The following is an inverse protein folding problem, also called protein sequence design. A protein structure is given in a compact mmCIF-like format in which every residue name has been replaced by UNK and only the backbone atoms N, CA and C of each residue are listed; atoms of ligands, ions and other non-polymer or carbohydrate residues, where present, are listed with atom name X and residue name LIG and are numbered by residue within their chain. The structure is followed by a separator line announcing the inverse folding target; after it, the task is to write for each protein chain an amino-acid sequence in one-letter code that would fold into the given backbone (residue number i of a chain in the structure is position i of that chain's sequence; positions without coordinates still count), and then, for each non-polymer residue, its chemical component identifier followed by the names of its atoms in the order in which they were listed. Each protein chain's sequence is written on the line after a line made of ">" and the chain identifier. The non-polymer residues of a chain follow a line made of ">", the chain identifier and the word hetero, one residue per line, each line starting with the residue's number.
data_IF_482503638739
#
_entry.id   IF_482503638739
#
_cell.length_a   1.000
_cell.length_b   1.000
_cell.length_c   1.000
_cell.angle_alpha   90.00
_cell.angle_beta   90.00
_cell.angle_gamma   90.00
#
_symmetry.space_group_name_H-M   'P 1'
#
loop_
_entity.id
_entity.type
_entity.pdbx_description
1 polymer ?
#
# COMPACT_ATOMS: atom_id res chain seq x y z
N UNK A 1 -1.54 -45.85 3.16
CA UNK A 1 -0.98 -44.54 3.75
C UNK A 1 -1.90 -43.44 3.34
N UNK A 2 -2.12 -42.21 4.31
CA UNK A 2 -2.69 -41.11 4.06
C UNK A 2 -2.22 -39.99 2.93
N UNK A 3 -3.35 -39.03 2.20
CA UNK A 3 -2.30 -38.01 1.45
C UNK A 3 -1.60 -37.03 1.90
N UNK A 4 -1.07 -36.10 1.81
CA UNK A 4 -0.58 -34.85 2.44
C UNK A 4 -1.06 -34.05 1.44
N UNK A 5 -2.20 -32.85 2.05
CA UNK A 5 -2.59 -31.88 1.55
C UNK A 5 -2.11 -30.35 1.66
N UNK A 6 -1.91 -30.23 1.07
CA UNK A 6 -1.06 -28.62 1.11
C UNK A 6 -2.32 -27.67 0.21
N UNK A 7 -2.76 -26.46 0.93
CA UNK A 7 -3.47 -25.04 -0.02
C UNK A 7 -2.18 -23.99 0.08
N UNK A 8 -2.01 -23.45 -0.91
CA UNK A 8 -1.25 -22.68 -1.01
C UNK A 8 -2.82 -21.78 -1.33
N UNK A 9 -2.60 -20.19 -0.77
CA UNK A 9 -3.17 -18.97 -0.98
C UNK A 9 -2.43 -17.72 -1.31
N UNK A 10 -3.05 -16.76 -2.11
CA UNK A 10 -2.47 -15.76 -2.40
C UNK A 10 -3.02 -14.90 -3.16
N UNK A 11 -2.20 -13.39 -3.48
CA UNK A 11 -2.64 -13.07 -4.61
C UNK A 11 -2.55 -12.79 -6.29
N UNK A 12 -3.16 -13.47 -7.13
CA UNK A 12 -3.52 -13.67 -9.13
C UNK A 12 -1.87 -12.70 -9.24
N UNK A 13 -0.72 -13.29 -10.29
CA UNK A 13 0.35 -12.57 -10.46
C UNK A 13 1.57 -12.45 -9.37
N UNK A 14 1.34 -12.98 -8.15
CA UNK A 14 3.00 -13.22 -7.22
C UNK A 14 3.43 -14.47 -6.96
N UNK A 15 2.79 -15.62 -8.06
CA UNK A 15 3.95 -16.61 -8.06
C UNK A 15 2.92 -17.54 -7.33
N UNK A 16 1.84 -18.19 -6.57
CA UNK A 16 1.36 -19.03 -5.75
C UNK A 16 1.03 -20.05 -6.52
N UNK A 17 0.82 -20.32 -8.38
CA UNK A 17 1.11 -21.08 -9.10
C UNK A 17 2.25 -21.57 -9.11
N UNK A 18 3.44 -20.58 -9.21
CA UNK A 18 4.56 -21.16 -9.85
C UNK A 18 5.01 -22.16 -8.18
N UNK A 19 4.71 -21.57 -7.03
CA UNK A 19 4.68 -23.13 -6.02
C UNK A 19 4.05 -23.76 -5.81
N UNK A 20 3.08 -23.91 -5.92
CA UNK A 20 2.41 -25.66 -6.69
C UNK A 20 3.21 -26.40 -7.31
N UNK A 21 3.60 -25.61 -8.46
CA UNK A 21 4.24 -26.15 -9.68
C UNK A 21 6.01 -26.85 -8.72
N UNK A 22 6.51 -26.10 -8.30
CA UNK A 22 7.56 -26.06 -7.31
C UNK A 22 7.47 -27.89 -6.32
N UNK A 23 6.31 -27.75 -5.97
CA UNK A 23 5.68 -28.53 -4.92
C UNK A 23 5.67 -29.85 -5.70
N UNK A 24 4.94 -30.38 -6.74
CA UNK A 24 4.70 -30.93 -7.15
C UNK A 24 5.33 -31.71 -8.33
N UNK A 25 6.61 -30.85 -8.86
CA UNK A 25 7.78 -31.19 -9.82
C UNK A 25 8.20 -32.00 -8.59
N UNK A 26 8.87 -31.14 -7.39
CA UNK A 26 9.91 -31.74 -6.73
C UNK A 26 9.23 -33.41 -6.19
N UNK A 27 7.69 -33.65 -5.83
CA UNK A 27 7.35 -34.70 -5.67
C UNK A 27 7.68 -35.91 -7.11
N UNK A 28 7.17 -35.38 -7.66
CA UNK A 28 7.19 -36.34 -9.18
C UNK A 28 8.68 -36.89 -9.16
N UNK A 29 9.60 -35.95 -9.59
CA UNK A 29 11.27 -36.54 -9.75
C UNK A 29 11.60 -37.23 -8.05
N UNK A 30 10.86 -37.10 -7.28
CA UNK A 30 11.08 -38.33 -6.05
C UNK A 30 9.85 -39.46 -6.30
N UNK A 31 9.59 -39.52 -7.66
CA UNK A 31 8.41 -40.92 -7.66
C UNK A 31 6.96 -41.15 -6.93
N UNK A 32 6.88 -39.57 -6.37
CA UNK A 32 5.34 -39.47 -5.49
C UNK A 32 4.43 -39.58 -6.73
N UNK A 33 3.28 -39.59 -6.04
CA UNK A 33 2.09 -39.40 -6.60
C UNK A 33 1.36 -37.72 -6.04
N UNK A 34 1.46 -36.91 -7.23
CA UNK A 34 0.94 -35.92 -7.48
C UNK A 34 -0.18 -35.57 -8.29
N UNK A 35 -0.77 -34.13 -7.05
CA UNK A 35 -2.06 -33.57 -8.35
C UNK A 35 -2.03 -32.26 -7.44
N UNK A 36 -2.07 -31.42 -8.40
CA UNK A 36 -2.29 -29.82 -8.24
C UNK A 36 -3.48 -29.05 -8.93
N UNK A 37 -4.57 -28.11 -8.51
CA UNK A 37 -5.34 -27.76 -9.33
C UNK A 37 -5.42 -26.04 -8.75
N UNK A 38 -4.97 -25.05 -9.73
CA UNK A 38 -4.91 -23.87 -9.22
C UNK A 38 -6.29 -23.03 -9.58
N UNK A 39 -7.15 -22.57 -8.18
CA UNK A 39 -8.32 -21.76 -9.13
C UNK A 39 -8.19 -20.05 -8.83
N UNK A 40 -8.50 -19.66 -9.94
CA UNK A 40 -8.64 -18.01 -9.80
C UNK A 40 -9.89 -17.55 -9.58
N UNK A 41 -10.14 -16.11 -9.15
CA UNK A 41 -11.01 -15.51 -8.72
C UNK A 41 -11.34 -14.59 -9.89
N UNK A 42 -12.34 -13.95 -9.84
CA UNK A 42 -12.89 -13.74 -10.79
C UNK A 42 -12.21 -12.66 -11.61
N UNK A 43 -10.89 -11.97 -10.40
CA UNK A 43 -10.23 -10.80 -11.23
C UNK A 43 -9.32 -11.62 -11.92
N UNK A 44 -8.55 -11.10 -12.96
CA UNK A 44 -7.21 -11.64 -14.12
C UNK A 44 -5.65 -11.15 -13.03
N UNK A 45 -6.21 -10.00 -12.60
CA UNK A 45 -5.11 -9.59 -11.56
C UNK A 45 -5.82 -8.77 -10.27
N UNK A 46 -5.06 -9.29 -9.25
CA UNK A 46 -5.17 -9.02 -7.67
C UNK A 46 -6.28 -9.24 -7.30
N UNK A 47 -6.66 -10.18 -8.19
CA UNK A 47 -7.62 -11.50 -7.44
C UNK A 47 -7.01 -12.57 -6.30
N UNK A 48 -8.13 -13.01 -6.14
CA UNK A 48 -7.89 -14.86 -4.98
C UNK A 48 -7.59 -15.86 -6.24
N UNK A 49 -6.20 -16.10 -5.73
CA UNK A 49 -5.85 -17.50 -6.29
C UNK A 49 -5.64 -18.60 -4.94
N UNK A 50 -5.88 -19.80 -5.11
CA UNK A 50 -6.11 -20.47 -4.04
C UNK A 50 -5.30 -21.63 -5.10
N UNK A 51 -3.96 -22.57 -4.70
CA UNK A 51 -3.69 -24.00 -5.27
C UNK A 51 -3.73 -25.09 -4.32
N UNK A 52 -4.50 -25.97 -4.60
CA UNK A 52 -4.94 -27.11 -3.74
C UNK A 52 -3.58 -28.88 -4.43
N UNK A 53 -2.91 -28.77 -3.53
CA UNK A 53 -2.20 -29.79 -3.56
C UNK A 53 -2.18 -31.43 -2.85
N UNK A 54 -2.19 -31.80 -3.45
CA UNK A 54 -2.28 -33.44 -3.24
C UNK A 54 -1.17 -34.53 -3.23
N UNK A 55 -0.41 -34.22 -2.10
CA UNK A 55 0.79 -35.96 -2.45
C UNK A 55 0.70 -36.73 -1.48
N UNK A 56 0.81 -38.51 -2.41
CA UNK A 56 0.79 -39.56 -1.83
C UNK A 56 2.01 -40.21 -2.39
N UNK A 57 1.93 -41.16 -1.54
CA UNK A 57 2.95 -42.02 -2.26
C UNK A 57 2.69 -43.14 -3.07
N UNK A 58 1.23 -43.39 -3.59
CA UNK A 58 1.06 -43.88 -4.67
C UNK A 58 -0.34 -43.45 -5.30
N UNK A 59 -0.78 -43.41 -6.53
CA UNK A 59 -1.34 -42.56 -7.41
C UNK A 59 -3.07 -43.12 -6.97
N UNK A 60 -3.39 -44.59 -6.57
CA UNK A 60 -4.55 -44.64 -6.10
C UNK A 60 -5.33 -44.76 -4.79
N UNK A 61 -4.23 -43.30 -4.14
CA UNK A 61 -4.72 -42.80 -3.08
C UNK A 61 -5.07 -41.33 -2.87
N UNK A 62 -4.93 -40.76 -3.79
CA UNK A 62 -5.64 -39.76 -4.94
C UNK A 62 -6.82 -39.51 -5.48
N UNK A 63 -7.74 -39.48 -4.62
CA UNK A 63 -9.62 -40.15 -5.05
C UNK A 63 -10.12 -38.58 -5.95
N UNK A 64 -9.96 -36.86 -5.56
CA UNK A 64 -10.37 -36.31 -6.12
C UNK A 64 -9.47 -35.18 -5.89
N UNK A 65 -9.56 -34.11 -7.00
CA UNK A 65 -8.73 -33.04 -7.31
C UNK A 65 -8.87 -31.59 -6.29
N UNK A 66 -9.41 -31.85 -5.49
CA UNK A 66 -10.14 -30.23 -4.42
C UNK A 66 -10.02 -30.87 -3.25
N UNK A 67 -9.02 -30.18 -2.38
CA UNK A 67 -9.12 -30.30 -0.95
C UNK A 67 -10.39 -30.29 -0.11
N UNK A 68 -10.70 -31.97 0.59
CA UNK A 68 -11.89 -31.89 1.18
C UNK A 68 -12.23 -30.55 2.62
N UNK A 69 -13.16 -30.53 2.99
CA UNK A 69 -13.71 -29.63 4.05
C UNK A 69 -12.65 -30.18 5.45
N UNK A 70 -11.82 -29.37 5.97
CA UNK A 70 -10.85 -29.76 7.18
C UNK A 70 -9.58 -30.42 6.75
N UNK A 71 -9.78 -31.08 5.81
CA UNK A 71 -8.30 -31.93 4.85
C UNK A 71 -6.91 -31.59 4.51
N UNK A 72 -6.82 -29.85 4.53
CA UNK A 72 -5.49 -29.73 4.58
C UNK A 72 -4.86 -29.87 5.87
N UNK A 73 -3.11 -30.52 5.41
CA UNK A 73 -2.07 -30.00 6.01
C UNK A 73 -1.45 -29.31 6.92
N UNK A 74 -1.42 -28.06 5.64
CA UNK A 74 -0.24 -26.92 5.73
C UNK A 74 -1.30 -26.31 5.08
N UNK A 75 -1.67 -25.10 5.60
CA UNK A 75 -1.69 -23.84 4.52
C UNK A 75 -0.21 -22.80 4.34
N UNK A 76 0.30 -22.55 3.54
CA UNK A 76 0.80 -21.63 2.84
C UNK A 76 0.45 -20.44 2.27
N UNK A 77 -0.01 -19.55 3.25
CA UNK A 77 -0.82 -18.25 3.25
C UNK A 77 -0.09 -17.18 2.82
N UNK A 78 0.54 -17.11 1.38
CA UNK A 78 1.35 -15.89 0.58
C UNK A 78 0.65 -14.12 1.12
N UNK A 79 -0.80 -14.33 1.22
CA UNK A 79 -1.46 -13.22 1.44
C UNK A 79 -2.62 -13.45 2.37
N UNK A 80 -2.90 -13.10 3.42
CA UNK A 80 -3.43 -13.12 4.50
C UNK A 80 -4.92 -12.99 4.54
N UNK A 81 -5.46 -12.14 3.74
CA UNK A 81 -6.64 -11.68 3.04
C UNK A 81 -7.85 -12.70 2.17
N UNK A 82 -6.86 -13.66 1.29
CA UNK A 82 -7.32 -14.83 0.30
C UNK A 82 -7.04 -15.94 1.77
N UNK A 83 -6.18 -15.93 2.50
CA UNK A 83 -5.93 -17.21 3.95
C UNK A 83 -7.10 -17.13 4.59
N UNK A 84 -7.26 -16.17 5.02
CA UNK A 84 -8.58 -15.62 5.89
C UNK A 84 -10.11 -16.00 5.52
N UNK A 85 -10.13 -16.23 3.96
CA UNK A 85 -10.92 -16.37 3.09
C UNK A 85 -12.23 -17.50 3.26
N UNK A 86 -13.21 -17.57 3.39
CA UNK A 86 -13.76 -18.92 3.71
C UNK A 86 -13.71 -20.12 2.84
N UNK A 87 -13.28 -19.71 1.70
CA UNK A 87 -12.87 -21.15 0.91
C UNK A 87 -11.87 -21.69 1.10
N UNK A 88 -10.79 -20.72 1.91
CA UNK A 88 -9.56 -21.06 2.23
C UNK A 88 -9.72 -21.83 3.65
N UNK A 89 -10.42 -21.23 4.38
CA UNK A 89 -10.72 -21.95 5.91
C UNK A 89 -11.70 -23.07 5.90
N UNK A 90 -12.45 -23.13 4.78
CA UNK A 90 -13.25 -24.55 4.79
C UNK A 90 -12.34 -25.59 4.84
N UNK A 91 -11.30 -25.41 4.59
CA UNK A 91 -9.84 -26.66 4.27
C UNK A 91 -9.23 -26.75 5.86
N UNK A 92 -9.31 -25.94 6.45
CA UNK A 92 -8.65 -25.83 7.59
C UNK A 92 -9.38 -26.49 8.82
N UNK A 93 -8.31 -27.39 9.64
CA UNK A 93 -8.94 -28.04 11.05
C UNK A 93 -8.18 -27.65 11.84
N UNK A 94 -8.55 -27.16 12.84
CA UNK A 94 -7.86 -26.85 14.23
C UNK A 94 -6.84 -28.26 14.79
N UNK A 95 -7.10 -29.46 14.42
CA UNK A 95 -6.97 -30.58 14.97
C UNK A 95 -5.49 -30.45 14.38
N UNK A 96 -5.14 -30.42 12.80
CA UNK A 96 -4.37 -30.95 12.08
C UNK A 96 -3.60 -29.89 11.22
N UNK A 97 -4.29 -28.52 10.97
CA UNK A 97 -3.79 -27.85 10.01
C UNK A 97 -2.96 -26.28 10.19
N UNK A 98 -1.54 -26.71 9.98
CA UNK A 98 -0.95 -25.92 10.13
C UNK A 98 -0.49 -24.82 8.67
N UNK A 99 -0.49 -23.70 9.69
CA UNK A 99 -1.01 -22.03 9.18
C UNK A 99 0.51 -21.03 9.24
N UNK A 100 1.17 -20.56 7.95
CA UNK A 100 2.16 -20.14 7.76
C UNK A 100 1.69 -18.68 6.85
N UNK A 101 1.06 -17.62 7.56
CA UNK A 101 0.67 -16.44 7.01
C UNK A 101 1.89 -15.30 7.19
N UNK A 102 1.50 -14.81 5.88
CA UNK A 102 1.98 -13.88 5.14
C UNK A 102 1.73 -12.41 6.08
N UNK A 103 2.01 -11.84 6.67
CA UNK A 103 0.94 -10.76 7.36
C UNK A 103 0.89 -9.17 6.48
N UNK A 104 1.56 -9.12 5.51
CA UNK A 104 2.03 -8.31 4.49
C UNK A 104 0.47 -7.42 4.38
N UNK A 105 0.64 -6.41 4.31
CA UNK A 105 -0.60 -5.45 3.71
C UNK A 105 -0.80 -5.50 2.10
N UNK A 106 -1.18 -6.32 1.40
CA UNK A 106 -1.10 -6.30 0.18
C UNK A 106 -2.17 -5.44 -0.22
N UNK A 107 -2.26 -4.48 -1.31
CA UNK A 107 -3.16 -3.38 -2.12
C UNK A 107 -3.60 -4.52 -3.38
N UNK A 108 -5.16 -5.27 -2.71
CA UNK A 108 -5.92 -6.05 -3.92
C UNK A 108 -6.23 -5.03 -5.24
N UNK A 109 -6.69 -5.86 -5.63
CA UNK A 109 -7.67 -5.00 -6.90
C UNK A 109 -8.80 -4.65 -6.18
N UNK A 110 -9.02 -5.11 -4.91
CA UNK A 110 -10.52 -4.52 -4.45
C UNK A 110 -10.35 -3.18 -4.30
N UNK A 111 -9.14 -3.25 -3.05
CA UNK A 111 -8.65 -1.44 -2.88
C UNK A 111 -8.78 -0.68 -4.02
N UNK A 112 -8.27 -1.11 -4.82
CA UNK A 112 -8.02 0.18 -6.18
C UNK A 112 -9.12 0.78 -6.22
N UNK A 113 -10.45 0.43 -5.68
CA UNK A 113 -11.41 0.82 -6.73
C UNK A 113 -12.58 1.39 -5.05
N UNK A 114 -11.32 0.88 -3.76
CA UNK A 114 -12.82 0.99 -2.92
C UNK A 114 -11.39 2.20 -1.92
N UNK A 115 -11.13 3.42 -2.09
CA UNK A 115 -9.85 3.67 -1.66
C UNK A 115 -10.15 4.42 0.33
N UNK A 116 -11.85 3.91 0.37
CA UNK A 116 -11.76 4.37 2.02
C UNK A 116 -11.74 2.63 2.94
N UNK A 117 -11.60 1.74 2.24
CA UNK A 117 -11.28 0.35 2.78
C UNK A 117 -10.40 0.31 3.88
N UNK A 118 -10.20 0.03 4.84
CA UNK A 118 -9.25 -0.13 5.54
C UNK A 118 -9.26 -1.42 5.59
N UNK A 119 -7.81 -2.06 5.55
CA UNK A 119 -7.14 -3.22 5.93
C UNK A 119 -7.70 -3.61 6.79
N UNK A 120 -8.40 -4.94 7.14
CA UNK A 120 -8.95 -5.46 8.87
C UNK A 120 -8.06 -6.43 9.06
N UNK A 121 -6.76 -5.67 9.75
CA UNK A 121 -5.83 -6.63 10.24
C UNK A 121 -6.23 -7.43 11.43
N UNK A 122 -6.63 -7.19 11.77
CA UNK A 122 -7.44 -7.49 13.29
C UNK A 122 -8.18 -8.80 13.56
N UNK A 123 -9.48 -8.12 12.10
CA UNK A 123 -10.20 -9.23 12.18
C UNK A 123 -9.95 -10.50 11.47
N UNK A 124 -9.39 -10.35 10.57
CA UNK A 124 -8.37 -11.74 9.41
C UNK A 124 -7.27 -12.03 10.65
N UNK A 125 -7.00 -11.63 11.04
CA UNK A 125 -5.77 -12.20 12.69
C UNK A 125 -6.42 -12.97 13.41
N UNK A 126 -8.08 -12.50 13.96
CA UNK A 126 -9.00 -13.30 14.79
C UNK A 126 -9.52 -14.60 14.23
N UNK A 127 -10.33 -14.68 12.72
CA UNK A 127 -10.56 -15.85 11.77
C UNK A 127 -9.51 -16.79 11.86
N UNK A 128 -8.31 -16.40 11.38
CA UNK A 128 -7.07 -17.20 11.02
C UNK A 128 -6.93 -17.80 12.58
N UNK A 129 -6.48 -17.34 13.76
CA UNK A 129 -6.38 -17.87 15.10
C UNK A 129 -7.69 -18.89 15.70
N UNK A 130 -8.93 -18.18 14.82
CA UNK A 130 -10.04 -19.01 15.25
C UNK A 130 -10.23 -20.55 14.68
N UNK A 131 -9.73 -20.63 13.60
CA UNK A 131 -9.70 -21.34 12.34
C UNK A 131 -8.83 -22.65 12.63
N UNK A 132 -7.49 -21.54 13.39
CA UNK A 132 -6.44 -23.25 13.46
C UNK A 132 -6.23 -23.48 15.21
N UNK A 133 -6.13 -22.17 15.54
CA UNK A 133 -5.51 -22.25 17.28
C UNK A 133 -4.27 -22.09 17.54
N UNK A 134 -3.93 -21.17 18.16
CA UNK A 134 -2.67 -20.68 18.58
C UNK A 134 -1.61 -21.76 18.26
N UNK A 135 -1.69 -22.83 18.54
CA UNK A 135 -0.28 -23.67 18.55
C UNK A 135 0.40 -24.04 16.75
N UNK A 136 -0.63 -23.73 16.49
CA UNK A 136 -0.55 -24.38 14.50
C UNK A 136 -0.75 -23.12 13.89
N UNK A 137 -0.68 -21.53 14.11
CA UNK A 137 -1.00 -20.81 13.18
C UNK A 137 1.21 -19.60 13.32
N UNK A 138 1.23 -19.47 12.55
CA UNK A 138 2.43 -18.53 12.42
C UNK A 138 2.39 -17.51 11.65
N UNK A 139 2.47 -16.55 11.77
CA UNK A 139 2.14 -15.21 11.50
C UNK A 139 4.04 -14.61 10.91
N UNK A 140 4.13 -14.20 9.86
CA UNK A 140 5.89 -13.65 9.34
C UNK A 140 5.19 -12.91 8.09
N UNK A 141 6.08 -11.00 8.34
CA UNK A 141 6.05 -10.48 7.46
C UNK A 141 7.17 -11.30 6.56
N UNK A 142 6.76 -11.52 5.49
CA UNK A 142 7.87 -12.79 4.67
C UNK A 142 7.96 -11.86 3.67
N UNK A 143 6.78 -10.69 3.44
CA UNK A 143 7.15 -9.64 1.98
C UNK A 143 8.12 -8.76 2.50
N UNK A 144 8.21 -8.10 3.76
CA UNK A 144 9.29 -6.98 4.32
C UNK A 144 10.83 -7.71 4.19
N UNK A 145 10.86 -8.94 4.61
CA UNK A 145 12.16 -9.70 5.00
C UNK A 145 12.40 -9.93 3.21
N UNK A 146 11.51 -10.65 2.67
CA UNK A 146 11.88 -11.12 1.25
C UNK A 146 12.48 -9.87 -0.06
N UNK A 147 11.73 -8.99 0.23
CA UNK A 147 12.23 -7.63 -0.75
C UNK A 147 13.32 -7.06 -0.22
N UNK A 148 13.46 -7.04 0.77
CA UNK A 148 14.92 -6.42 1.72
C UNK A 148 15.83 -7.48 1.29
N UNK A 149 16.06 -8.54 1.45
CA UNK A 149 16.86 -9.53 1.05
C UNK A 149 17.45 -9.54 -0.62
N UNK A 150 16.75 -9.71 -1.42
CA UNK A 150 16.47 -9.91 -2.62
C UNK A 150 16.09 -8.78 -3.34
N UNK A 151 16.01 -7.58 -2.94
CA UNK A 151 15.44 -6.37 -4.02
C UNK A 151 14.20 -6.55 -4.57
N UNK A 152 13.24 -7.62 -4.62
CA UNK A 152 12.37 -7.84 -5.15
C UNK A 152 10.99 -8.20 -4.22
N UNK A 153 9.67 -8.46 -4.33
CA UNK A 153 8.46 -8.42 -3.62
C UNK A 153 8.18 -9.96 -4.38
N UNK A 154 8.29 -10.44 -5.14
CA UNK A 154 8.12 -11.57 -6.19
C UNK A 154 8.66 -12.71 -5.21
N UNK A 155 10.08 -12.28 -4.79
CA UNK A 155 10.63 -12.96 -3.77
C UNK A 155 10.01 -14.05 -2.47
N UNK A 156 8.77 -13.17 -2.01
CA UNK A 156 8.12 -13.81 -1.21
C UNK A 156 7.80 -15.38 -1.11
N UNK A 157 7.18 -15.69 -1.96
CA UNK A 157 5.98 -16.87 -1.96
C UNK A 157 7.51 -18.05 -2.53
N UNK A 158 8.47 -18.00 -2.90
CA UNK A 158 9.82 -19.01 -2.79
C UNK A 158 10.36 -19.01 -1.37
N UNK A 159 10.22 -17.15 -0.19
CA UNK A 159 10.49 -17.41 0.91
C UNK A 159 9.88 -18.20 1.42
N UNK A 160 8.63 -17.89 1.87
CA UNK A 160 7.27 -18.78 2.38
C UNK A 160 7.85 -20.16 2.00
N UNK A 161 8.05 -20.76 0.96
CA UNK A 161 8.48 -22.36 0.62
C UNK A 161 9.62 -22.89 1.38
N UNK A 162 10.68 -21.69 1.65
CA UNK A 162 11.64 -22.04 2.39
C UNK A 162 11.68 -22.32 4.00
N UNK A 163 10.90 -21.48 4.12
CA UNK A 163 10.05 -21.32 5.46
C UNK A 163 9.44 -22.69 6.24
N UNK A 164 8.16 -23.15 5.10
CA UNK A 164 7.92 -23.80 5.60
C UNK A 164 8.90 -25.31 5.19
N UNK A 165 9.22 -25.55 4.60
CA UNK A 165 10.27 -26.84 4.01
C UNK A 165 10.52 -26.66 5.53
N UNK A 166 11.56 -26.01 6.07
CA UNK A 166 12.57 -26.14 7.38
C UNK A 166 11.73 -26.65 8.55
N UNK A 167 10.36 -25.84 8.09
CA UNK A 167 9.30 -26.47 9.28
C UNK A 167 9.45 -27.72 9.83
N UNK A 168 9.41 -28.53 8.73
CA UNK A 168 9.03 -30.07 8.37
C UNK A 168 7.36 -30.03 7.39
N UNK A 169 7.15 -29.27 6.85
CA UNK A 169 5.94 -28.83 6.68
C UNK A 169 5.03 -29.13 4.75
N UNK A 170 6.58 -29.64 4.44
CA UNK A 170 6.69 -29.84 2.85
C UNK A 170 6.96 -31.14 2.77
N UNK A 171 6.38 -32.56 2.65
CA UNK A 171 6.95 -33.11 2.86
C UNK A 171 7.57 -34.37 1.09
N UNK A 172 8.47 -33.41 0.72
CA UNK A 172 9.40 -33.39 -0.55
C UNK A 172 10.97 -33.12 -0.02
N UNK A 173 11.96 -33.44 -0.95
CA UNK A 173 13.21 -33.28 -0.01
C UNK A 173 13.80 -31.55 -0.79
N UNK A 174 14.43 -31.03 -0.20
CA UNK A 174 15.03 -29.51 -0.54
C UNK A 174 16.14 -29.95 -2.02
N UNK A 175 16.63 -31.28 -2.44
CA UNK A 175 17.00 -31.25 -3.21
C UNK A 175 16.27 -31.15 -4.53
N UNK A 176 14.94 -32.14 -4.33
CA UNK A 176 13.57 -31.82 -5.22
C UNK A 176 13.59 -30.54 -5.67
N UNK A 177 13.08 -29.41 -5.08
CA UNK A 177 12.76 -28.11 -4.88
C UNK A 177 13.55 -27.62 -5.48
N UNK A 178 14.48 -27.62 -5.23
CA UNK A 178 16.26 -26.74 -6.09
C UNK A 178 15.95 -27.29 -7.42
N UNK A 179 15.97 -28.45 -7.46
CA UNK A 179 15.89 -29.40 -8.99
C UNK A 179 14.76 -28.61 -9.69
N UNK A 180 13.68 -28.67 -8.94
CA UNK A 180 12.52 -28.05 -9.69
C UNK A 180 12.85 -26.63 -10.51
N UNK A 181 13.23 -26.05 -9.47
CA UNK A 181 13.16 -24.66 -9.63
C UNK A 181 14.47 -24.71 -11.07
N UNK A 182 15.13 -25.08 -11.06
CA UNK A 182 16.14 -25.20 -11.93
C UNK A 182 15.74 -25.77 -13.27
N UNK A 183 14.46 -26.65 -13.13
CA UNK A 183 13.88 -27.35 -14.38
C UNK A 183 12.62 -26.21 -15.05
N UNK A 184 11.98 -25.30 -13.73
CA UNK A 184 11.38 -23.76 -14.11
C UNK A 184 12.19 -22.62 -15.24
N UNK A 185 13.66 -22.51 -15.09
CA UNK A 185 14.34 -21.82 -15.87
C UNK A 185 14.46 -20.38 -15.46
N UNK A 186 13.52 -20.20 -14.69
CA UNK A 186 13.19 -18.57 -14.38
C UNK A 186 14.26 -18.44 -13.11
N UNK A 187 14.84 -17.00 -13.14
CA UNK A 187 15.57 -16.29 -11.92
C UNK A 187 16.27 -17.68 -11.15
N UNK A 188 16.74 -18.77 -11.69
CA UNK A 188 17.06 -20.13 -11.20
C UNK A 188 18.06 -19.54 -9.49
N UNK A 189 19.07 -19.09 -10.29
CA UNK A 189 20.16 -18.85 -8.80
C UNK A 189 19.22 -18.08 -7.70
N UNK A 190 18.80 -17.10 -7.72
CA UNK A 190 17.53 -15.90 -7.07
C UNK A 190 16.57 -16.61 -6.33
N UNK A 191 15.48 -17.93 -7.31
CA UNK A 191 14.80 -18.44 -6.18
C UNK A 191 15.44 -19.23 -5.58
N UNK A 192 16.78 -20.30 -5.64
CA UNK A 192 17.07 -21.31 -5.08
C UNK A 192 17.74 -20.17 -3.07
N UNK A 193 18.47 -19.25 -3.73
CA UNK A 193 19.01 -18.08 -2.74
C UNK A 193 17.88 -17.95 -1.70
N UNK A 194 16.33 -17.70 -2.62
CA UNK A 194 15.53 -17.14 -1.60
C UNK A 194 14.99 -18.10 -0.77
N UNK A 195 14.68 -19.45 -1.63
CA UNK A 195 14.53 -20.36 -0.81
C UNK A 195 15.19 -20.78 0.56
N UNK A 196 16.54 -20.78 0.33
CA UNK A 196 17.41 -21.02 1.17
C UNK A 196 17.43 -19.86 2.15
N UNK A 197 16.95 -18.23 2.35
CA UNK A 197 16.81 -17.40 3.11
C UNK A 197 15.23 -17.70 4.25
N UNK A 198 14.52 -18.37 3.02
CA UNK A 198 13.34 -18.77 3.84
C UNK A 198 13.96 -19.95 4.61
N UNK A 199 14.74 -21.00 4.39
CA UNK A 199 14.62 -22.15 5.11
C UNK A 199 15.87 -21.43 6.81
N UNK A 200 16.73 -20.73 6.31
CA UNK A 200 17.43 -19.63 7.47
C UNK A 200 16.70 -18.92 8.62
N UNK A 201 15.58 -18.44 7.73
CA UNK A 201 14.83 -17.57 8.53
C UNK A 201 13.49 -18.51 9.70
N UNK A 202 13.76 -19.90 9.25
CA UNK A 202 12.98 -20.93 10.36
C UNK A 202 13.74 -21.37 11.19
N UNK A 203 14.68 -20.99 11.64
CA UNK A 203 15.82 -21.57 12.42
C UNK A 203 16.39 -20.19 13.25
N UNK A 204 16.65 -18.89 12.80
CA UNK A 204 16.77 -18.48 13.39
C UNK A 204 16.00 -16.73 12.63
N UNK A 205 15.09 -16.32 12.53
CA UNK A 205 14.70 -15.44 12.02
C UNK A 205 14.69 -13.85 12.46
N UNK A 206 15.42 -14.05 13.99
CA UNK A 206 15.90 -12.42 14.46
C UNK A 206 16.90 -12.24 13.39
N UNK A 207 18.20 -13.11 13.15
CA UNK A 207 19.69 -12.63 12.46
C UNK A 207 19.22 -12.51 11.30
N UNK A 208 18.13 -13.43 10.54
CA UNK A 208 17.88 -12.90 9.25
C UNK A 208 17.00 -11.54 8.86
N UNK A 209 16.04 -11.08 10.06
CA UNK A 209 15.89 -9.44 10.15
C UNK A 209 16.58 -9.00 10.04
N UNK A 210 17.82 -9.44 11.14
CA UNK A 210 18.56 -7.84 11.19
C UNK A 210 19.64 -7.69 9.90
N UNK A 211 19.91 -9.18 9.12
CA UNK A 211 20.47 -8.91 8.29
C UNK A 211 19.47 -8.11 6.97
N UNK A 212 18.43 -8.65 6.79
CA UNK A 212 17.44 -7.51 5.44
C UNK A 212 16.95 -5.97 6.25
N UNK A 213 17.36 -6.09 7.49
CA UNK A 213 16.83 -4.40 7.74
C UNK A 213 18.38 -3.42 7.89
N UNK A 214 19.70 -4.43 7.81
CA UNK A 214 21.06 -3.97 7.89
C UNK A 214 21.45 -2.90 9.11
N UNK A 215 22.30 -2.65 9.83
CA UNK A 215 22.49 -2.22 11.36
C UNK A 215 22.02 -0.26 11.17
N UNK A 216 21.25 -0.06 9.74
CA UNK A 216 20.19 1.31 9.41
C UNK A 216 18.80 1.44 8.92
N UNK A 217 18.32 0.89 9.68
CA UNK A 217 16.65 1.15 9.41
C UNK A 217 16.01 2.05 10.74
N UNK A 218 16.47 3.37 11.11
CA UNK A 218 15.42 3.80 11.95
C UNK A 218 13.93 3.63 10.71
N UNK A 219 13.29 3.12 10.69
CA UNK A 219 11.85 3.45 10.31
C UNK A 219 11.42 4.97 10.67
N UNK A 220 11.46 5.53 9.81
CA UNK A 220 11.35 7.12 9.46
C UNK A 220 10.42 7.59 10.73
N UNK A 221 10.08 7.65 11.43
CA UNK A 221 9.08 7.69 12.49
C UNK A 221 8.10 8.77 12.24
N UNK A 222 6.83 8.17 12.20
CA UNK A 222 6.13 9.10 12.09
C UNK A 222 5.71 9.75 13.08
N UNK A 223 5.87 11.15 12.63
CA UNK A 223 5.74 12.54 14.03
C UNK A 223 5.05 12.17 15.56
N UNK A 224 5.46 12.00 16.38
CA UNK A 224 4.58 11.31 17.97
C UNK A 224 3.85 12.44 18.34
N UNK A 225 3.81 13.37 17.89
CA UNK A 225 2.99 14.63 18.44
C UNK A 225 2.72 15.50 17.22
N UNK A 226 1.57 16.34 17.68
CA UNK A 226 1.56 17.66 16.49
C UNK A 226 2.04 18.55 16.50
N UNK A 227 2.93 19.09 16.97
CA UNK A 227 4.20 19.32 16.79
C UNK A 227 5.00 19.68 15.88
N UNK A 228 5.66 18.12 16.49
CA UNK A 228 6.43 17.01 15.23
C UNK A 228 6.06 17.19 13.70
N UNK A 229 4.91 17.18 13.61
CA UNK A 229 3.73 16.70 12.43
C UNK A 229 3.85 18.34 11.83
N UNK A 230 3.46 19.39 12.65
CA UNK A 230 3.76 20.72 12.18
C UNK A 230 4.83 21.03 11.47
N UNK A 231 6.11 20.94 12.29
CA UNK A 231 7.18 21.10 11.90
C UNK A 231 7.97 20.46 10.57
N UNK A 232 7.52 18.92 10.68
CA UNK A 232 7.83 18.02 9.51
C UNK A 232 7.13 18.49 7.81
N UNK A 233 5.72 19.05 8.55
CA UNK A 233 4.90 19.85 7.02
C UNK A 233 5.44 21.07 6.61
N UNK A 234 5.80 22.02 7.84
CA UNK A 234 6.18 22.96 7.28
C UNK A 234 7.93 22.86 6.86
N UNK A 235 8.76 21.92 7.28
CA UNK A 235 9.82 22.11 6.02
C UNK A 235 10.00 21.45 4.61
N UNK A 236 8.65 20.60 4.67
CA UNK A 236 8.30 19.75 3.11
C UNK A 236 7.77 21.22 2.56
N UNK A 237 7.13 21.85 3.16
CA UNK A 237 6.85 23.38 2.51
C UNK A 237 7.34 23.93 1.86
N UNK A 238 8.82 24.09 3.04
CA UNK A 238 9.61 24.77 2.67
C UNK A 238 10.56 24.59 1.50
N UNK A 239 10.71 23.50 1.27
CA UNK A 239 11.12 22.35 0.54
C UNK A 239 9.98 23.16 -0.87
N UNK A 240 8.85 22.57 -0.60
CA UNK A 240 7.70 22.42 -1.90
C UNK A 240 7.97 23.96 -2.58
N UNK A 241 7.80 25.11 -1.92
CA UNK A 241 7.72 26.26 -2.39
C UNK A 241 9.05 27.27 -1.74
N UNK A 242 8.51 27.79 -0.67
CA UNK A 242 9.80 28.78 0.50
C UNK A 242 9.24 29.17 1.56
N UNK A 243 9.75 29.89 2.48
CA UNK A 243 9.89 29.75 3.86
C UNK A 243 8.52 30.87 3.98
N UNK A 244 8.08 31.40 3.09
CA UNK A 244 6.50 32.68 3.39
C UNK A 244 5.02 31.46 3.39
N UNK A 245 5.76 30.08 2.27
CA UNK A 245 4.66 29.25 1.97
C UNK A 245 5.01 28.81 3.77
N UNK A 246 5.73 28.27 3.84
CA UNK A 246 5.55 27.32 5.27
C UNK A 246 5.08 27.76 6.34
N UNK A 247 5.63 29.07 6.04
CA UNK A 247 4.71 30.66 7.49
C UNK A 247 3.36 30.60 7.32
N UNK A 248 2.91 30.90 5.94
CA UNK A 248 1.39 30.17 5.77
C UNK A 248 0.98 29.77 6.49
N UNK A 249 1.36 28.26 6.12
CA UNK A 249 0.68 26.62 6.94
C UNK A 249 0.76 27.02 8.74
N UNK A 250 1.97 27.58 8.92
CA UNK A 250 2.08 27.30 9.88
C UNK A 250 0.73 28.52 10.89
N UNK A 251 0.66 29.25 10.29
CA UNK A 251 -0.63 30.53 11.29
C UNK A 251 -1.81 29.63 10.79
N UNK A 252 -2.07 29.38 9.45
CA UNK A 252 -3.30 28.43 9.86
C UNK A 252 -3.71 27.69 10.76
N UNK A 253 -2.53 26.43 11.14
CA UNK A 253 -2.41 25.18 12.07
C UNK A 253 -2.59 25.97 13.39
N UNK A 254 -1.78 26.92 13.73
CA UNK A 254 -1.36 27.79 14.98
C UNK A 254 -2.80 28.47 15.42
N UNK A 255 -3.42 29.47 14.31
CA UNK A 255 -5.02 29.64 14.67
C UNK A 255 -5.70 28.71 15.32
N UNK A 256 -6.00 27.64 14.60
CA UNK A 256 -7.17 26.78 14.65
C UNK A 256 -6.79 26.17 16.22
N UNK A 257 -5.19 25.63 16.45
CA UNK A 257 -4.66 25.30 17.90
C UNK A 257 -5.21 26.30 19.08
N UNK A 258 -4.90 27.41 18.75
CA UNK A 258 -5.32 28.53 20.02
C UNK A 258 -6.76 28.71 19.88
N UNK A 259 -7.51 28.45 18.86
CA UNK A 259 -9.27 28.38 19.24
C UNK A 259 -9.60 27.33 19.58
N UNK A 260 -9.37 26.12 19.75
CA UNK A 260 -9.61 24.88 20.04
C UNK A 260 -9.33 24.97 21.61
N UNK A 261 -7.86 25.15 22.04
CA UNK A 261 -7.46 25.31 23.29
C UNK A 261 -8.59 26.83 24.17
N UNK A 262 -8.91 27.98 23.52
CA UNK A 262 -9.49 28.52 24.07
C UNK A 262 -10.97 28.47 24.22
N UNK A 263 -12.21 28.08 22.80
CA UNK A 263 -13.26 27.70 23.21
C UNK A 263 -13.72 26.43 23.28
N UNK A 264 -12.82 25.59 23.20
CA UNK A 264 -13.09 23.87 23.30
C UNK A 264 -12.31 23.02 24.34
N UNK A 265 -11.76 23.96 25.16
CA UNK A 265 -10.94 23.59 26.07
C UNK A 265 -11.31 21.97 26.62
N UNK A 266 -10.34 21.16 26.73
CA UNK A 266 -10.20 19.66 27.01
C UNK A 266 -10.94 18.73 25.60
N UNK A 267 -11.03 19.31 24.49
CA UNK A 267 -10.86 18.16 22.95
C UNK A 267 -9.88 18.56 22.46
N UNK A 268 -9.18 17.47 21.47
CA UNK A 268 -8.60 17.61 20.56
C UNK A 268 -8.47 16.68 19.31
N UNK A 269 -8.55 17.21 18.15
CA UNK A 269 -8.96 17.18 17.03
C UNK A 269 -8.86 17.95 15.86
N UNK A 270 -9.51 19.22 16.08
CA UNK A 270 -9.82 19.98 14.54
C UNK A 270 -8.17 20.42 14.52
N UNK A 271 -7.32 20.78 15.62
CA UNK A 271 -6.23 21.74 15.00
C UNK A 271 -5.15 20.71 14.52
N UNK A 272 -5.42 19.30 14.76
CA UNK A 272 -5.17 17.88 14.20
C UNK A 272 -5.20 17.72 12.72
N UNK A 273 -6.73 18.22 12.50
CA UNK A 273 -7.74 18.22 10.91
C UNK A 273 -7.01 19.08 10.10
N UNK A 274 -6.87 20.33 10.76
CA UNK A 274 -6.19 21.75 10.07
C UNK A 274 -4.77 21.03 9.90
N UNK A 275 -3.87 21.06 10.44
CA UNK A 275 -2.42 20.09 10.15
C UNK A 275 -2.36 19.25 9.31
N UNK A 276 -3.42 18.27 8.99
CA UNK A 276 -3.03 17.26 7.94
C UNK A 276 -3.87 18.06 6.97
N UNK A 277 -5.22 18.46 6.72
CA UNK A 277 -5.82 18.48 5.81
C UNK A 277 -5.38 20.09 4.73
N UNK A 278 -5.14 21.24 6.14
CA UNK A 278 -4.18 22.56 5.17
C UNK A 278 -3.23 22.37 4.38
N UNK A 279 -2.07 21.03 5.09
CA UNK A 279 -0.82 20.54 4.51
C UNK A 279 -1.43 20.15 3.01
N UNK A 280 -2.10 19.65 3.20
CA UNK A 280 -3.03 18.11 1.59
C UNK A 280 -3.21 19.09 0.89
N UNK A 281 -3.81 19.89 1.29
CA UNK A 281 -4.48 21.13 -0.01
C UNK A 281 -3.01 22.24 -0.51
N UNK A 282 -2.38 22.68 0.64
CA UNK A 282 -1.02 23.32 -0.28
C UNK A 282 -0.24 22.40 -0.32
N UNK A 283 0.17 21.03 -0.69
CA UNK A 283 1.60 20.65 -0.89
C UNK A 283 0.38 19.54 -2.40
N UNK A 284 -0.07 20.07 -2.99
CA UNK A 284 -0.46 19.26 -4.40
C UNK A 284 1.05 19.49 -5.30
N UNK A 285 0.35 18.01 -6.17
CA UNK A 285 1.39 17.19 -6.98
C UNK A 285 1.46 18.46 -8.42
N UNK A 286 1.96 19.31 -8.18
CA UNK A 286 2.39 19.78 -9.34
C UNK A 286 3.45 19.66 -10.52
N UNK A 287 3.38 20.59 -11.62
CA UNK A 287 4.60 20.15 -12.77
C UNK A 287 6.08 20.32 -11.88
N UNK A 288 6.48 21.08 -10.81
CA UNK A 288 7.44 21.77 -10.24
C UNK A 288 7.89 20.63 -9.34
N UNK A 289 7.10 20.69 -8.46
CA UNK A 289 6.68 19.42 -7.27
C UNK A 289 7.06 17.91 -7.85
N UNK A 290 6.70 17.70 -9.05
CA UNK A 290 7.15 16.60 -9.30
C UNK A 290 8.45 16.19 -10.08
N UNK A 291 8.73 17.42 -10.74
CA UNK A 291 10.00 17.50 -11.27
C UNK A 291 11.11 18.03 -10.10
N UNK A 292 10.95 18.34 -8.94
CA UNK A 292 11.93 18.25 -7.64
C UNK A 292 11.92 16.48 -7.25
N UNK A 293 10.66 15.94 -7.35
CA UNK A 293 10.68 14.62 -6.34
C UNK A 293 11.44 13.69 -7.15
N UNK A 294 11.67 13.79 -8.79
CA UNK A 294 12.33 13.12 -9.47
C UNK A 294 14.04 13.05 -9.42
N UNK A 295 14.15 14.57 -9.27
CA UNK A 295 15.46 15.61 -9.30
C UNK A 295 16.26 15.69 -7.94
N UNK A 296 15.53 15.45 -6.54
CA UNK A 296 16.52 15.34 -5.08
C UNK A 296 17.25 14.42 -5.08
N UNK A 297 17.50 13.45 -5.65
CA UNK A 297 18.45 12.00 -6.11
C UNK A 297 17.98 11.04 -4.64
N UNK A 298 17.12 11.21 -4.14
CA UNK A 298 16.49 10.41 -3.02
C UNK A 298 15.52 9.44 -4.29
N UNK A 299 14.71 9.18 -5.54
CA UNK A 299 14.43 8.78 -6.38
C UNK A 299 16.08 7.80 -6.83
N UNK A 300 16.97 8.40 -7.51
CA UNK A 300 18.00 8.00 -7.79
C UNK A 300 18.86 6.90 -7.41
N UNK A 301 18.49 7.82 -5.68
CA UNK A 301 18.94 6.51 -4.68
C UNK A 301 18.62 4.76 -4.70
N UNK A 302 17.17 5.42 -4.36
CA UNK A 302 16.23 3.86 -4.36
C UNK A 302 16.21 3.49 -5.77
N UNK A 303 16.24 4.33 -7.10
CA UNK A 303 16.38 2.85 -8.20
C UNK A 303 17.95 2.31 -8.07
N UNK A 304 18.79 2.94 -7.59
CA UNK A 304 19.98 2.43 -7.48
C UNK A 304 20.15 1.09 -6.55
N UNK A 305 19.48 1.29 -5.03
CA UNK A 305 19.27 0.54 -4.37
C UNK A 305 18.62 -1.16 -4.85
N UNK A 306 17.24 -0.68 -5.72
CA UNK A 306 16.28 -1.37 -5.88
C UNK A 306 16.85 -2.09 -7.48
N UNK A 307 17.80 -2.03 -8.06
CA UNK A 307 18.41 -2.60 -9.56
C UNK A 307 19.93 -2.67 -9.53
N UNK A 308 20.48 -3.62 -9.79
CA UNK A 308 21.55 -3.87 -9.95
C UNK A 308 22.50 -3.39 -11.41
N UNK A 309 23.72 -3.25 -11.86
CA UNK A 309 23.89 -2.90 -13.30
C UNK A 309 23.44 -1.90 -14.09
N UNK A 310 23.21 -1.82 -15.57
CA UNK A 310 23.15 -1.08 -16.03
C UNK A 310 22.13 -0.98 -16.43
N UNK A 311 21.45 0.09 -16.25
CA UNK A 311 19.74 0.58 -16.39
C UNK A 311 19.49 1.60 -17.28
N UNK A 312 18.59 1.66 -18.10
CA UNK A 312 17.75 3.05 -18.85
C UNK A 312 16.30 3.32 -18.28
N UNK A 313 16.63 4.20 -17.91
CA UNK A 313 15.10 5.29 -17.28
C UNK A 313 13.96 5.71 -18.36
N UNK A 314 12.85 4.78 -18.52
CA UNK A 314 12.07 5.98 -19.18
C UNK A 314 10.65 6.66 -18.47
N UNK A 315 10.58 7.52 -18.48
CA UNK A 315 8.92 8.21 -18.05
C UNK A 315 7.90 8.41 -18.98
N UNK A 316 7.03 7.68 -18.58
CA UNK A 316 5.75 8.05 -19.21
C UNK A 316 5.04 8.94 -18.44
N UNK A 317 5.06 10.11 -19.34
CA UNK A 317 4.30 11.31 -19.12
C UNK A 317 2.94 12.10 -20.61
N UNK A 318 2.07 12.50 -19.70
CA UNK A 318 1.21 13.50 -20.57
C UNK A 318 1.12 14.84 -20.46
N UNK A 319 2.25 15.62 -20.75
CA UNK A 319 2.31 17.19 -20.55
C UNK A 319 0.94 17.79 -20.98
N UNK A 320 0.68 18.46 -20.01
CA UNK A 320 -0.48 19.37 -20.48
C UNK A 320 -0.87 19.95 -21.72
N UNK A 321 0.49 20.89 -21.87
CA UNK A 321 0.34 21.54 -22.92
C UNK A 321 0.94 21.22 -24.28
N UNK A 322 0.78 19.54 -24.09
CA UNK A 322 1.77 19.16 -25.61
C UNK A 322 0.80 17.80 -25.88
N UNK A 323 0.19 17.77 -24.77
CA UNK A 323 -0.52 15.94 -24.90
C UNK A 323 -1.48 16.08 -26.06
N UNK A 324 -1.36 14.89 -26.72
CA UNK A 324 -2.34 14.88 -27.49
C UNK A 324 -3.55 14.45 -26.57
N UNK A 325 -4.66 14.41 -27.63
CA UNK A 325 -5.71 13.50 -26.96
C UNK A 325 -6.08 12.55 -27.78
N UNK A 326 -6.80 11.43 -26.66
CA UNK A 326 -6.93 10.37 -27.57
C UNK A 326 -8.38 10.15 -28.59
N UNK A 327 -8.72 9.70 -29.58
CA UNK A 327 -9.86 10.33 -30.65
C UNK A 327 -11.01 9.75 -29.89
N UNK A 328 -10.98 8.17 -29.47
CA UNK A 328 -11.61 7.71 -29.07
C UNK A 328 -11.87 7.98 -27.39
N UNK A 329 -11.40 8.04 -26.28
CA UNK A 329 -11.42 8.31 -24.66
C UNK A 329 -11.50 9.92 -24.93
N UNK A 330 -11.30 10.98 -25.75
CA UNK A 330 -10.93 12.31 -24.79
C UNK A 330 -9.50 12.43 -23.86
N UNK A 331 -8.67 11.53 -23.40
CA UNK A 331 -8.01 11.69 -22.60
C UNK A 331 -6.83 12.12 -22.99
N UNK A 332 -6.26 12.62 -22.19
CA UNK A 332 -4.51 13.04 -22.77
C UNK A 332 -3.66 11.67 -22.86
N UNK A 333 -2.68 11.36 -24.20
CA UNK A 333 -2.22 10.53 -24.59
C UNK A 333 -0.67 10.39 -23.54
N UNK A 334 -0.54 9.17 -22.81
CA UNK A 334 0.63 9.26 -22.02
C UNK A 334 1.88 8.60 -23.28
N UNK A 335 3.51 9.33 -23.27
CA UNK A 335 4.36 8.83 -24.12
C UNK A 335 5.35 8.86 -23.62
N UNK A 336 6.47 7.93 -23.69
CA UNK A 336 7.11 7.86 -23.30
C UNK A 336 8.38 8.50 -23.92
N UNK A 337 9.27 9.30 -22.76
CA UNK A 337 10.55 10.37 -23.35
C UNK A 337 11.29 9.49 -22.25
N UNK A 338 12.69 9.82 -22.50
CA UNK A 338 14.11 9.04 -22.49
C UNK A 338 14.79 9.92 -20.94
N UNK A 339 15.49 9.56 -21.19
CA UNK A 339 16.31 9.35 -19.62
C UNK A 339 16.79 11.35 -19.66
N UNK A 340 16.89 12.26 -20.83
CA UNK A 340 16.98 13.31 -20.91
C UNK A 340 16.17 13.80 -20.29
N UNK A 341 14.87 13.56 -19.68
CA UNK A 341 13.71 13.79 -19.04
C UNK A 341 13.74 14.37 -17.41
N UNK A 342 15.21 13.52 -17.10
CA UNK A 342 15.09 13.76 -15.79
C UNK A 342 16.17 14.84 -15.26
N UNK A 343 16.50 15.62 -16.92
CA UNK A 343 17.79 16.87 -16.50
C UNK A 343 16.70 17.53 -16.66
N UNK A 344 15.66 17.60 -17.75
CA UNK A 344 14.47 18.95 -18.27
C UNK A 344 13.35 18.81 -16.64
N UNK A 345 13.26 17.48 -15.57
CA UNK A 345 12.82 17.52 -14.46
C UNK A 345 13.89 18.41 -13.71
N UNK A 346 15.42 18.27 -13.41
CA UNK A 346 15.67 19.23 -12.77
C UNK A 346 15.77 20.39 -12.91
N UNK A 347 15.98 21.14 -14.50
CA UNK A 347 15.44 22.54 -14.76
C UNK A 347 14.39 22.85 -14.27
N UNK A 348 13.70 22.18 -14.39
CA UNK A 348 11.65 23.00 -13.67
C UNK A 348 11.88 22.68 -12.44
N UNK A 349 12.53 21.78 -11.58
CA UNK A 349 12.50 22.16 -9.77
C UNK A 349 13.33 23.25 -9.53
N UNK A 350 14.11 23.93 -10.32
CA UNK A 350 14.84 24.75 -9.82
C UNK A 350 13.82 26.36 -10.15
N UNK A 351 13.01 26.09 -10.89
CA UNK A 351 11.70 27.01 -11.66
C UNK A 351 10.16 26.98 -10.47
N UNK A 352 10.51 26.43 -9.81
CA UNK A 352 9.24 26.24 -8.53
C UNK A 352 9.11 27.69 -8.05
N UNK A 353 9.88 29.16 -8.20
CA UNK A 353 9.50 29.78 -8.05
C UNK A 353 8.86 30.82 -8.78
N UNK A 354 8.82 30.22 -10.50
CA UNK A 354 7.62 31.03 -11.01
C UNK A 354 5.96 30.44 -10.59
N UNK A 355 5.67 29.44 -9.61
CA UNK A 355 4.82 28.54 -9.44
C UNK A 355 3.99 29.60 -8.88
N UNK A 356 2.79 30.16 -9.71
CA UNK A 356 1.24 30.74 -9.12
C UNK A 356 1.68 31.94 -9.20
N UNK A 357 2.87 32.24 -10.07
CA UNK A 357 2.79 34.14 -10.73
C UNK A 357 2.75 34.03 -12.48
N UNK A 358 2.30 35.29 -12.62
CA UNK A 358 2.18 35.47 -13.81
C UNK A 358 2.88 35.27 -15.05
N UNK A 359 3.82 34.63 -14.87
CA UNK A 359 5.10 33.92 -15.82
C UNK A 359 5.04 32.29 -15.58
N UNK A 360 3.68 31.54 -14.99
CA UNK A 360 4.03 30.31 -14.80
C UNK A 360 2.73 29.61 -16.14
N UNK A 361 3.67 29.16 -16.61
CA UNK A 361 2.87 27.66 -17.72
C UNK A 361 2.05 27.29 -17.46
N UNK A 362 2.12 26.68 -16.07
CA UNK A 362 1.11 25.95 -15.78
C UNK A 362 0.09 26.46 -15.58
N UNK A 363 0.07 27.37 -14.29
CA UNK A 363 -0.36 27.97 -13.74
C UNK A 363 -1.79 28.18 -14.96
N UNK A 364 -2.57 28.46 -15.87
CA UNK A 364 -3.01 29.34 -16.22
C UNK A 364 -4.23 27.80 -16.88
N UNK A 365 -4.11 26.66 -16.22
CA UNK A 365 -5.00 25.56 -16.19
C UNK A 365 -6.22 25.79 -15.12
N UNK A 366 -7.20 24.96 -16.15
CA UNK A 366 -8.47 25.35 -14.61
C UNK A 366 -8.06 24.54 -13.43
N UNK A 367 -7.92 23.61 -13.78
CA UNK A 367 -7.30 22.43 -12.37
C UNK A 367 -6.37 23.22 -11.63
N UNK A 368 -5.13 23.95 -11.91
CA UNK A 368 -3.93 24.98 -11.46
C UNK A 368 -4.68 25.79 -10.47
N UNK A 369 -5.56 26.59 -11.41
CA UNK A 369 -6.51 27.96 -10.82
C UNK A 369 -7.45 27.23 -9.93
N UNK A 370 -7.78 26.22 -9.85
CA UNK A 370 -9.38 25.40 -9.02
C UNK A 370 -8.66 24.69 -7.57
N UNK A 371 -7.13 24.62 -7.57
CA UNK A 371 -6.17 23.91 -6.69
C UNK A 371 -5.74 25.05 -5.85
N UNK A 372 -5.22 26.22 -6.33
CA UNK A 372 -4.93 27.69 -5.44
C UNK A 372 -6.24 28.51 -4.98
N UNK A 373 -7.48 28.17 -5.57
CA UNK A 373 -8.44 28.37 -5.10
C UNK A 373 -8.78 27.80 -3.94
N UNK A 374 -8.86 26.93 -3.88
CA UNK A 374 -9.44 25.67 -2.67
C UNK A 374 -8.68 25.75 -1.38
N UNK A 375 -7.09 26.73 -1.51
CA UNK A 375 -6.58 26.85 -0.59
C UNK A 375 -6.80 27.87 0.54
N UNK A 376 -7.29 28.89 -0.48
CA UNK A 376 -7.75 30.04 -0.14
C UNK A 376 -8.97 29.99 0.65
N UNK A 377 -10.23 29.11 -0.04
CA UNK A 377 -11.42 28.67 0.46
C UNK A 377 -11.31 28.14 1.35
N UNK A 378 -10.89 26.99 2.06
CA UNK A 378 -10.10 26.83 2.95
C UNK A 378 -9.90 27.26 4.35
N UNK A 379 -8.85 28.31 4.10
CA UNK A 379 -8.55 28.98 4.86
C UNK A 379 -9.41 29.93 5.56
N UNK A 380 -10.46 30.38 4.61
CA UNK A 380 -11.67 31.13 5.12
C UNK A 380 -12.30 30.18 5.61
N UNK A 381 -12.96 29.05 5.53
CA UNK A 381 -13.61 28.25 6.15
C UNK A 381 -12.79 28.14 7.41
N UNK A 382 -11.81 27.59 7.70
CA UNK A 382 -11.25 27.38 9.13
C UNK A 382 -10.86 28.51 9.98
N UNK A 383 -10.54 29.82 9.49
CA UNK A 383 -10.89 31.04 9.85
C UNK A 383 -12.41 31.35 10.63
N UNK A 384 -13.65 31.02 9.67
CA UNK A 384 -15.04 30.89 10.14
C UNK A 384 -15.14 29.73 11.31
N UNK A 385 -14.85 28.71 11.30
CA UNK A 385 -14.70 27.66 12.08
C UNK A 385 -14.17 28.09 13.66
N UNK A 386 -13.01 28.75 13.43
CA UNK A 386 -12.36 28.98 14.61
C UNK A 386 -12.89 30.11 15.79
N UNK A 387 -13.42 30.83 14.92
CA UNK A 387 -14.65 32.05 15.71
C UNK A 387 -15.86 31.40 16.44
N UNK A 388 -16.64 30.67 15.40
CA UNK A 388 -17.80 29.98 15.81
C UNK A 388 -17.16 28.77 16.59
N UNK A 389 -15.62 28.38 17.25
CA UNK A 389 -15.79 27.22 17.78
C UNK A 389 -16.25 27.06 19.27
N UNK A 390 -17.47 26.39 19.74
CA UNK A 390 -17.55 25.78 20.95
C UNK A 390 -17.37 24.21 21.71
N UNK A 391 -17.67 24.25 22.99
CA UNK A 391 -17.57 22.56 23.17
C UNK A 391 -18.45 21.54 22.04
N UNK A 392 -19.95 22.06 21.95
CA UNK A 392 -21.09 21.33 21.21
C UNK A 392 -20.66 20.91 20.05
N UNK A 393 -19.93 22.04 19.00
CA UNK A 393 -19.56 22.12 17.69
C UNK A 393 -18.29 21.51 17.65
N UNK A 394 -17.57 21.30 18.57
CA UNK A 394 -16.24 20.55 17.69
C UNK A 394 -15.95 19.84 16.87
N UNK A 395 -16.87 18.77 17.14
CA UNK A 395 -17.36 17.86 16.69
C UNK A 395 -17.32 17.71 14.82
N UNK A 396 -18.06 18.78 14.31
CA UNK A 396 -19.04 19.60 12.91
C UNK A 396 -17.42 20.13 12.90
N UNK A 397 -17.06 20.90 13.02
CA UNK A 397 -15.71 21.87 12.90
C UNK A 397 -14.43 20.86 12.61
N UNK A 398 -14.43 19.76 13.23
CA UNK A 398 -13.32 18.62 13.11
C UNK A 398 -13.56 18.13 12.01
N UNK A 399 -15.24 17.64 11.56
CA UNK A 399 -15.53 17.02 10.29
C UNK A 399 -15.57 17.86 9.03
N UNK A 400 -15.66 18.98 9.01
CA UNK A 400 -15.51 20.47 8.17
C UNK A 400 -13.66 20.36 7.89
N UNK A 401 -13.31 20.60 8.37
CA UNK A 401 -11.99 20.49 8.74
C UNK A 401 -11.62 19.29 8.12
N UNK A 402 -12.20 18.26 8.15
CA UNK A 402 -11.56 16.60 7.66
C UNK A 402 -11.81 16.22 5.91
N UNK A 403 -12.75 17.33 5.65
CA UNK A 403 -13.05 17.24 3.80
C UNK A 403 -12.38 17.07 3.16
N UNK A 404 -11.56 17.91 3.31
CA UNK A 404 -10.13 17.64 1.62
C UNK A 404 -9.39 15.94 2.15
N UNK A 405 -10.17 15.40 2.75
CA UNK A 405 -9.65 14.11 2.51
C UNK A 405 -10.66 12.97 1.54
N UNK A 406 -11.42 13.46 1.31
CA UNK A 406 -12.11 13.28 0.36
C UNK A 406 -11.54 13.02 -0.82
N UNK A 407 -10.89 13.99 -1.43
CA UNK A 407 -9.98 14.51 -2.24
C UNK A 407 -8.79 13.92 -2.84
N UNK A 408 -9.37 12.72 -4.09
CA UNK A 408 -8.22 11.78 -4.30
C UNK A 408 -8.07 11.45 -5.59
N UNK A 409 -7.25 11.16 -6.35
CA UNK A 409 -7.09 10.84 -7.73
C UNK A 409 -6.00 11.89 -8.35
N UNK A 410 -6.24 11.39 -9.80
CA UNK A 410 -5.42 12.64 -10.78
C UNK A 410 -6.63 12.94 -11.84
N UNK A 411 -6.73 14.01 -12.44
CA UNK A 411 -7.45 14.78 -13.68
C UNK A 411 -8.97 14.36 -13.28
N UNK A 412 -9.41 13.53 -14.13
CA UNK A 412 -11.15 13.42 -14.28
C UNK A 412 -11.63 12.88 -12.87
N UNK A 413 -10.99 11.91 -12.58
CA UNK A 413 -11.45 11.09 -11.41
C UNK A 413 -10.96 11.99 -9.63
N UNK A 414 -9.94 12.67 -10.04
CA UNK A 414 -10.04 13.99 -8.67
C UNK A 414 -11.60 14.84 -9.31
N UNK A 415 -12.16 15.18 -10.23
CA UNK A 415 -13.15 16.01 -10.72
C UNK A 415 -14.02 15.08 -9.65
N UNK A 416 -14.07 14.28 -9.81
CA UNK A 416 -15.79 13.63 -9.37
C UNK A 416 -15.39 13.45 -8.14
N UNK A 417 -14.81 12.98 -7.45
CA UNK A 417 -14.32 13.57 -6.02
C UNK A 417 -14.33 14.68 -5.42
N UNK A 418 -14.38 15.81 -6.20
CA UNK A 418 -14.19 16.69 -5.64
C UNK A 418 -15.32 17.68 -5.71
N UNK A 419 -16.33 17.16 -7.02
CA UNK A 419 -17.76 17.54 -6.64
C UNK A 419 -18.70 17.27 -5.43
N UNK A 420 -17.88 15.86 -5.21
CA UNK A 420 -18.63 14.89 -4.11
C UNK A 420 -18.45 15.67 -3.14
N UNK A 421 -17.26 16.02 -2.81
CA UNK A 421 -16.75 16.90 -1.90
C UNK A 421 -17.45 18.42 -1.44
N UNK A 422 -17.94 18.83 -2.87
CA UNK A 422 -18.50 20.16 -2.55
C UNK A 422 -19.98 20.09 -1.94
N UNK A 423 -20.09 19.22 -2.40
CA UNK A 423 -21.61 19.07 -2.06
C UNK A 423 -22.03 18.16 -0.37
N UNK A 424 -21.23 17.85 -0.01
CA UNK A 424 -21.22 17.51 1.37
C UNK A 424 -20.37 18.97 2.37
N UNK A 425 -19.84 19.13 2.25
CA UNK A 425 -19.18 20.53 2.21
C UNK A 425 -20.54 21.74 2.59
N UNK A 426 -20.99 22.28 1.54
CA UNK A 426 -22.53 22.82 1.05
C UNK A 426 -23.16 22.68 2.64
N UNK A 427 -23.77 20.99 2.60
CA UNK A 427 -24.14 20.81 3.75
C UNK A 427 -24.20 20.70 5.02
N UNK A 428 -22.49 20.42 5.22
CA UNK A 428 -22.03 20.78 6.62
C UNK A 428 -22.13 22.55 7.28
N UNK A 429 -21.42 23.08 6.11
CA UNK A 429 -21.38 24.53 6.27
C UNK A 429 -22.77 25.07 6.93
N UNK A 430 -23.94 24.58 6.19
CA UNK A 430 -24.84 25.12 5.80
C UNK A 430 -25.52 24.83 7.57
N UNK A 431 -25.18 23.61 7.86
CA UNK A 431 -25.30 23.18 9.50
C UNK A 431 -24.69 24.07 10.40
N UNK A 432 -23.03 24.11 10.25
CA UNK A 432 -22.64 24.50 11.39
C UNK A 432 -23.10 25.96 11.21
N UNK A 433 -23.29 26.62 10.26
CA UNK A 433 -24.51 28.75 10.50
C UNK A 433 -25.75 28.27 11.10
N UNK A 434 -26.48 27.02 11.05
CA UNK A 434 -27.93 27.04 11.73
C UNK A 434 -27.67 27.02 13.60
N UNK A 435 -26.24 26.21 13.66
CA UNK A 435 -25.70 26.22 14.87
C UNK A 435 -25.52 27.53 15.35
N UNK A 436 -24.82 28.17 14.89
CA UNK A 436 -24.35 29.52 15.54
C UNK A 436 -25.87 30.64 15.26
N UNK A 437 -26.56 30.40 14.57
CA UNK A 437 -27.84 31.36 15.08
C UNK A 437 -28.52 31.00 16.50
N UNK A 438 -28.06 29.19 16.43
CA UNK A 438 -29.28 28.98 17.95
C UNK A 438 -28.12 29.67 18.62
N UNK A 439 -26.89 28.99 18.84
CA UNK A 439 -25.80 29.79 20.07
C UNK A 439 -26.09 31.36 20.45
N UNK A 440 -26.34 32.12 18.99
CA UNK A 440 -26.86 33.47 19.36
C UNK A 440 -27.75 33.82 19.97
N UNK A 441 -28.86 32.64 19.56
CA UNK A 441 -30.57 33.42 20.15
C UNK A 441 -30.98 32.46 21.46
N UNK A 442 -29.78 31.95 22.11
CA UNK A 442 -30.22 31.66 23.61
C UNK A 442 -29.15 32.66 24.37
#
# INVERSE_FOLDING_TARGET
>A
KRSYNILVTGIGGTGVVTISAMITMAAHLEGRACQAIDQFGMAQKGGAVTSHIRLASETSVIKAVYLDAGSADLVLGCDALVAAGDLALQSVSSDRSQLIINTHEAITGHFTRSPDLKYPREDLNQRLLGAAGPRRLTFLDATAIATRLMGDGIATNMFMLGYAYQRGLVPVSSVGIERAIELNGIAVESNIETFRWGRRAAVDLKTVTAVAHGESSSSAQQPETLNELIDARANDLTLYQDAGYAARYRRLVEGACQAEGALAGGFAGFGSAVARYGYKLMAYKDEYEVARLYSDGDFMKRVSQAFEGSFRLEVYLAPPLFARRDPYTGLPEKRAYGPWMLRAMKALARLRWLRGTAFDPFGYTSERRAERQRIIDYEIIVDELSRGLHHDNHALATEIASLPDGIRGYGHIKQQHLDAVDGVRADLLSRWRQDEEIAVAI
#
